data_IF_878083495433
#
_entry.id   IF_878083495433
#
_cell.length_a   1.000
_cell.length_b   1.000
_cell.length_c   1.000
_cell.angle_alpha   90.00
_cell.angle_beta   90.00
_cell.angle_gamma   90.00
#
_symmetry.space_group_name_H-M   'P 1'
#
loop_
_entity.id
_entity.type
_entity.pdbx_description
1 polymer ?
#
# COMPACT_ATOMS: atom_id res chain seq x y z
N UNK A 1 2.82 2.21 -16.26
CA UNK A 1 2.45 0.70 -16.11
C UNK A 1 1.37 0.14 -14.68
N UNK A 2 0.25 0.90 -15.10
CA UNK A 2 -0.82 1.22 -14.12
C UNK A 2 -1.60 -0.32 -13.58
N UNK A 3 -1.94 -1.16 -14.71
CA UNK A 3 -2.74 -2.04 -13.88
C UNK A 3 -1.92 -3.20 -13.11
N UNK A 4 -0.08 -3.23 -13.62
CA UNK A 4 0.79 -3.71 -12.87
C UNK A 4 1.03 -3.29 -11.19
N UNK A 5 0.98 -2.20 -11.25
CA UNK A 5 0.86 -1.06 -10.09
C UNK A 5 -0.57 -1.40 -8.89
N UNK A 6 -1.49 -1.42 -9.53
CA UNK A 6 -2.91 -1.34 -9.12
C UNK A 6 -2.75 -3.17 -8.61
N UNK A 7 -2.58 -4.02 -9.37
CA UNK A 7 -2.65 -5.58 -8.91
C UNK A 7 -1.45 -5.87 -7.31
N UNK A 8 -0.64 -4.83 -8.01
CA UNK A 8 0.82 -5.23 -6.59
C UNK A 8 0.10 -5.20 -5.07
N UNK A 9 -0.40 -3.06 -5.41
CA UNK A 9 -1.09 -3.27 -4.00
C UNK A 9 -2.28 -4.15 -3.53
N UNK A 10 -3.33 -4.82 -4.42
CA UNK A 10 -4.18 -5.24 -4.15
C UNK A 10 -3.47 -7.12 -3.30
N UNK A 11 -2.54 -7.55 -3.78
CA UNK A 11 -1.94 -8.60 -3.08
C UNK A 11 -0.68 -8.27 -2.32
N UNK A 12 -0.73 -7.22 -1.46
CA UNK A 12 0.21 -7.04 -0.56
C UNK A 12 1.50 -6.86 -0.95
N UNK A 13 1.90 -6.26 -2.10
CA UNK A 13 3.22 -6.47 -2.59
C UNK A 13 3.28 -4.79 -3.07
N UNK A 14 4.10 -4.21 -2.60
CA UNK A 14 4.80 -2.92 -2.24
C UNK A 14 5.27 -2.49 -3.37
N UNK A 15 5.11 -1.89 -5.11
CA UNK A 15 6.02 -1.09 -5.81
C UNK A 15 6.17 0.31 -5.21
N UNK A 16 7.46 0.30 -5.31
CA UNK A 16 7.84 1.47 -5.03
C UNK A 16 8.54 2.31 -6.32
N UNK A 17 8.46 3.62 -6.66
CA UNK A 17 9.01 4.21 -7.81
C UNK A 17 10.32 4.87 -7.38
N UNK A 18 11.86 4.76 -7.45
CA UNK A 18 12.63 5.45 -7.38
C UNK A 18 13.61 5.93 -8.58
N UNK A 19 14.32 7.03 -8.03
CA UNK A 19 14.83 7.90 -8.96
C UNK A 19 15.79 6.53 -9.71
N UNK A 20 16.67 6.96 -11.23
CA UNK A 20 17.32 6.29 -11.18
C UNK A 20 18.97 5.88 -10.65
N UNK A 21 19.21 6.88 -10.15
CA UNK A 21 20.59 7.21 -9.14
C UNK A 21 20.37 6.33 -7.71
N UNK A 22 18.71 5.83 -7.34
CA UNK A 22 18.49 5.62 -6.27
C UNK A 22 18.81 4.23 -6.38
N UNK A 23 18.37 3.52 -7.53
CA UNK A 23 17.81 2.39 -7.83
C UNK A 23 19.18 1.94 -7.68
N UNK A 24 20.45 2.44 -8.43
CA UNK A 24 21.58 2.11 -8.81
C UNK A 24 22.39 2.24 -7.34
N UNK A 25 22.38 2.71 -6.41
CA UNK A 25 22.70 2.77 -5.06
C UNK A 25 22.38 1.32 -4.04
N UNK A 26 20.40 1.41 -4.23
CA UNK A 26 19.93 0.33 -3.83
C UNK A 26 20.20 -1.16 -4.60
N UNK A 27 20.46 -1.20 -5.47
CA UNK A 27 21.41 -2.46 -6.26
C UNK A 27 22.85 -2.81 -5.93
N UNK A 28 23.29 -1.51 -5.55
CA UNK A 28 24.83 -1.80 -4.70
C UNK A 28 24.64 -2.38 -3.47
N UNK A 29 23.66 -1.75 -2.92
CA UNK A 29 23.67 -1.89 -1.11
C UNK A 29 23.31 -3.57 -1.36
N UNK A 30 22.64 -4.30 -1.98
CA UNK A 30 21.89 -5.31 -1.89
C UNK A 30 22.82 -6.45 -2.27
N UNK A 31 23.84 -5.88 -3.62
CA UNK A 31 25.32 -6.75 -3.61
C UNK A 31 26.15 -7.05 -2.96
N UNK A 32 26.11 -6.23 -1.82
CA UNK A 32 27.19 -6.01 -0.71
C UNK A 32 26.89 -7.51 0.04
N UNK A 33 26.36 -8.56 0.25
CA UNK A 33 26.38 -9.39 0.71
C UNK A 33 25.09 -10.04 1.59
N UNK A 34 25.12 -11.19 1.79
CA UNK A 34 23.66 -11.86 2.73
C UNK A 34 23.40 -10.52 3.73
N UNK A 35 24.22 -10.53 4.27
CA UNK A 35 24.14 -9.62 5.11
C UNK A 35 23.31 -7.99 5.20
N UNK A 36 22.83 -8.15 3.84
CA UNK A 36 22.72 -6.07 3.65
C UNK A 36 21.02 -6.67 3.68
N UNK A 37 20.50 -6.38 4.86
CA UNK A 37 19.39 -5.88 5.00
C UNK A 37 18.87 -4.48 4.74
N UNK A 38 17.94 -4.59 4.03
CA UNK A 38 17.13 -3.59 3.18
C UNK A 38 15.71 -3.68 4.67
N UNK A 39 15.50 -2.20 4.70
CA UNK A 39 14.39 -1.81 6.35
C UNK A 39 13.91 -0.81 5.20
N UNK A 40 12.07 -1.18 4.94
CA UNK A 40 11.25 0.03 3.84
C UNK A 40 10.23 0.31 5.54
N UNK A 41 10.21 1.40 5.41
CA UNK A 41 8.91 1.99 6.54
C UNK A 41 8.19 2.79 5.69
N UNK A 42 7.40 2.53 5.88
CA UNK A 42 5.63 2.95 4.83
C UNK A 42 4.98 4.34 5.75
N UNK A 43 5.53 4.34 6.61
CA UNK A 43 5.23 5.74 7.64
C UNK A 43 5.75 7.09 7.31
N UNK A 44 7.29 6.84 7.48
CA UNK A 44 8.06 7.48 7.12
C UNK A 44 8.58 7.76 5.25
N UNK A 45 7.94 6.72 4.61
CA UNK A 45 8.04 6.22 3.43
C UNK A 45 9.65 6.76 3.01
N UNK A 46 10.04 6.26 3.58
CA UNK A 46 11.52 5.54 3.51
C UNK A 46 11.99 4.44 2.80
N UNK A 47 13.39 4.19 2.47
CA UNK A 47 14.15 3.02 2.62
C UNK A 47 15.47 3.03 3.01
N UNK A 48 15.79 2.35 4.19
CA UNK A 48 17.09 2.57 4.72
C UNK A 48 17.92 1.28 4.55
N UNK A 49 18.90 1.36 4.23
CA UNK A 49 19.74 0.65 3.30
C UNK A 49 20.75 0.03 4.91
N UNK A 50 21.98 -0.93 4.69
CA UNK A 50 22.99 -1.48 5.64
C UNK A 50 23.21 -0.54 6.08
N UNK A 51 24.12 0.26 5.47
CA UNK A 51 25.14 1.23 5.46
C UNK A 51 24.90 2.32 6.57
N UNK A 52 23.18 2.75 6.75
CA UNK A 52 22.34 3.83 6.89
C UNK A 52 21.90 4.41 6.09
N UNK A 53 22.38 4.37 4.79
CA UNK A 53 21.64 5.01 3.59
C UNK A 53 19.88 5.39 3.67
N UNK A 54 19.75 6.34 3.00
CA UNK A 54 17.93 6.73 3.27
C UNK A 54 17.45 7.39 1.99
N UNK A 55 16.34 6.68 1.20
CA UNK A 55 16.03 6.77 -0.10
C UNK A 55 14.25 7.30 0.39
N UNK A 56 14.08 7.88 -0.13
CA UNK A 56 12.74 8.73 0.00
C UNK A 56 11.91 8.42 -0.94
N UNK A 57 10.51 7.34 -0.73
CA UNK A 57 10.04 7.70 -1.54
C UNK A 57 8.62 7.92 -1.68
N UNK A 58 7.72 8.34 -2.88
CA UNK A 58 6.48 8.94 -2.77
C UNK A 58 5.73 7.55 -2.91
N UNK A 59 4.54 8.18 -2.43
CA UNK A 59 3.11 6.98 -2.32
C UNK A 59 1.95 7.68 -1.83
N UNK A 60 0.87 7.28 -2.72
CA UNK A 60 -0.05 8.11 -2.49
C UNK A 60 -1.06 7.61 -1.23
N UNK A 61 -1.62 8.94 -0.15
CA UNK A 61 -1.71 8.58 0.92
C UNK A 61 -2.82 7.15 1.37
N UNK A 62 -3.82 7.32 0.25
CA UNK A 62 -4.68 5.93 0.35
C UNK A 62 -4.10 4.58 0.65
N UNK A 63 -3.36 4.53 -0.72
CA UNK A 63 -2.45 3.47 -0.82
C UNK A 63 -2.08 2.75 0.23
N UNK A 64 -1.04 3.97 0.81
CA UNK A 64 -0.37 4.17 2.20
C UNK A 64 -1.21 3.49 3.39
N UNK A 65 -2.41 4.02 3.54
CA UNK A 65 -3.42 3.03 4.48
C UNK A 65 -3.73 1.79 3.92
N UNK A 66 -4.32 1.63 3.19
CA UNK A 66 -4.70 0.22 2.43
C UNK A 66 -4.00 -0.73 3.00
N UNK A 67 -2.13 -0.68 3.03
CA UNK A 67 -1.31 -0.98 2.94
C UNK A 67 -0.78 -1.15 4.54
N UNK A 68 -0.79 -0.16 5.01
CA UNK A 68 -0.89 -0.90 6.71
C UNK A 68 -1.48 -1.16 7.32
N UNK A 69 -3.01 -0.83 7.13
CA UNK A 69 -4.17 -2.03 7.55
C UNK A 69 -4.53 -3.22 7.29
N UNK A 70 -3.98 -3.79 6.24
CA UNK A 70 -3.65 -4.90 5.31
C UNK A 70 -5.35 -4.68 4.66
N UNK A 71 -5.81 -3.50 4.42
CA UNK A 71 -6.93 -3.54 3.54
C UNK A 71 -7.24 -3.77 2.36
N UNK A 72 -7.50 -4.71 1.92
CA UNK A 72 -7.98 -5.22 0.51
C UNK A 72 -9.40 -4.36 -0.07
N UNK A 73 -9.58 -4.88 -1.07
CA UNK A 73 -11.11 -4.05 -1.33
C UNK A 73 -11.87 -4.52 -1.08
N UNK A 74 -12.22 -5.72 -0.33
CA UNK A 74 -12.67 -6.04 0.56
C UNK A 74 -13.01 -5.43 2.61
N UNK A 75 -12.10 -4.97 2.98
CA UNK A 75 -11.79 -4.27 3.53
C UNK A 75 -12.28 -3.51 3.75
N UNK A 76 -11.97 -2.26 2.77
CA UNK A 76 -12.81 -1.08 2.26
C UNK A 76 -14.01 -0.75 2.03
N UNK A 77 -14.82 -2.65 1.22
CA UNK A 77 -16.15 -2.06 1.40
C UNK A 77 -16.40 -2.67 2.51
N UNK A 78 -16.06 -3.32 3.62
CA UNK A 78 -16.24 -3.99 5.28
C UNK A 78 -16.31 -2.64 5.76
N UNK A 79 -15.53 -1.36 5.73
CA UNK A 79 -15.42 -0.22 6.23
C UNK A 79 -16.98 0.46 6.05
N UNK A 80 -17.49 0.21 4.88
CA UNK A 80 -19.04 0.81 4.79
C UNK A 80 -19.98 0.13 4.98
N UNK A 81 -19.46 -0.89 5.90
CA UNK A 81 -20.56 -1.80 5.87
C UNK A 81 -21.60 -1.29 6.87
N UNK A 82 -21.41 0.02 7.20
CA UNK A 82 -22.44 0.45 8.35
C UNK A 82 -23.41 1.06 7.49
N UNK A 83 -23.31 2.07 6.62
CA UNK A 83 -23.04 2.68 5.50
C UNK A 83 -24.69 2.16 5.07
N UNK A 84 -23.87 0.53 4.48
CA UNK A 84 -24.94 0.14 3.31
C UNK A 84 -25.89 -0.64 4.51
N UNK A 85 -25.62 -0.83 5.75
CA UNK A 85 -26.66 -1.49 6.34
C UNK A 85 -28.00 -0.34 6.94
N UNK A 86 -27.65 0.92 6.53
CA UNK A 86 -28.19 1.79 7.22
C UNK A 86 -29.06 2.72 6.06
N UNK A 87 -28.32 2.04 4.63
CA UNK A 87 -29.21 2.15 3.41
C UNK A 87 -30.44 1.25 3.30
N UNK A 88 -29.95 0.28 3.56
CA UNK A 88 -30.84 -1.15 3.29
C UNK A 88 -31.97 -1.21 4.29
N UNK A 89 -31.91 -0.72 5.34
CA UNK A 89 -32.67 -0.48 6.33
C UNK A 89 -33.91 0.72 6.09
N UNK A 90 -33.12 1.59 5.43
CA UNK A 90 -34.09 2.90 4.88
C UNK A 90 -34.63 2.41 3.98
N UNK A 91 -34.34 1.38 2.71
CA UNK A 91 -34.84 1.44 1.80
C UNK A 91 -35.81 -0.07 2.10
N UNK A 92 -35.72 -0.40 2.98
CA UNK A 92 -36.47 -1.60 3.43
C UNK A 92 -38.06 -1.00 4.24
N UNK A 93 -37.98 0.33 4.84
CA UNK A 93 -38.95 0.68 5.08
C UNK A 93 -39.85 2.08 4.05
N UNK A 94 -38.97 1.96 3.03
CA UNK A 94 -39.41 2.57 2.17
C UNK A 94 -39.88 1.81 0.60
N UNK A 95 -39.88 0.75 0.64
CA UNK A 95 -39.98 -0.37 -0.33
C UNK A 95 -40.11 -1.16 0.12
N UNK A 96 -41.65 -1.43 1.40
CA UNK A 96 -41.70 -2.94 1.98
C UNK A 96 -42.55 -3.88 1.18
N UNK A 97 -42.40 -3.69 -0.49
CA UNK A 97 -42.89 -4.65 -1.18
C UNK A 97 -42.20 -5.27 -2.21
N UNK A 98 -40.83 -4.86 -2.11
CA UNK A 98 -39.18 -5.55 -2.60
C UNK A 98 -38.88 -6.50 -1.88
#
# INVERSE_FOLDING_TARGET
ADIFYNNCFKNGVLPITVSPEDLEKLMDDASRGSNATLSVDLEAKEIRGPDGGVVTFDLDDFKRHCMLNGLDDIGLTMEKAGAIASFEKKNAELRPWA
#
